data_IF_321331456816
#
_entry.id   IF_321331456816
#
_cell.length_a   1.000
_cell.length_b   1.000
_cell.length_c   1.000
_cell.angle_alpha   90.00
_cell.angle_beta   90.00
_cell.angle_gamma   90.00
#
_symmetry.space_group_name_H-M   'P 1'
#
loop_
_entity.id
_entity.type
_entity.pdbx_description
1 polymer ?
#
# COMPACT_ATOMS: atom_id res chain seq x y z
N UNK A 1 -18.34 18.77 -23.01
CA UNK A 1 -18.66 17.70 -22.25
C UNK A 1 -19.25 18.05 -20.95
N UNK A 2 -20.83 17.02 -21.32
CA UNK A 2 -21.74 17.28 -20.51
C UNK A 2 -21.70 16.45 -19.26
N UNK A 3 -22.18 17.29 -18.31
CA UNK A 3 -22.56 16.97 -16.55
C UNK A 3 -22.68 16.03 -16.29
N UNK A 4 -23.38 14.54 -17.08
CA UNK A 4 -24.14 13.42 -17.46
C UNK A 4 -22.87 12.78 -17.56
N UNK A 5 -21.70 12.93 -18.13
CA UNK A 5 -20.79 12.04 -18.37
C UNK A 5 -19.82 12.37 -17.51
N UNK A 6 -19.43 13.17 -16.35
CA UNK A 6 -18.95 13.59 -15.46
C UNK A 6 -19.39 12.55 -14.29
N UNK A 7 -20.81 13.04 -14.46
CA UNK A 7 -21.55 11.99 -13.30
C UNK A 7 -21.17 10.93 -13.10
N UNK A 8 -21.01 9.85 -14.56
CA UNK A 8 -20.84 8.65 -14.80
C UNK A 8 -19.31 8.35 -14.46
N UNK A 9 -18.50 8.98 -14.69
CA UNK A 9 -17.28 9.09 -14.55
C UNK A 9 -16.67 8.85 -12.62
N UNK A 10 -17.71 9.77 -12.02
CA UNK A 10 -17.48 9.95 -10.61
C UNK A 10 -18.07 8.80 -10.04
N UNK A 11 -19.40 8.40 -10.65
CA UNK A 11 -19.65 7.16 -9.85
C UNK A 11 -18.80 5.93 -10.05
N UNK A 12 -18.08 5.82 -11.10
CA UNK A 12 -17.38 5.11 -11.64
C UNK A 12 -15.79 5.03 -10.85
N UNK A 13 -15.90 6.10 -10.33
CA UNK A 13 -13.99 6.46 -9.41
C UNK A 13 -14.84 6.51 -8.18
N UNK A 14 -15.63 6.37 -7.90
CA UNK A 14 -16.08 5.78 -6.61
C UNK A 14 -16.32 3.82 -6.25
N UNK A 15 -16.71 3.23 -7.19
CA UNK A 15 -17.03 2.07 -7.21
C UNK A 15 -15.28 1.60 -7.34
N UNK A 16 -14.87 2.24 -8.08
CA UNK A 16 -13.48 1.57 -8.55
C UNK A 16 -12.08 2.01 -6.83
N UNK A 17 -12.68 2.43 -6.09
CA UNK A 17 -12.12 2.84 -5.15
C UNK A 17 -12.96 2.14 -4.14
N UNK A 18 -13.93 1.21 -3.93
CA UNK A 18 -14.98 0.29 -2.88
C UNK A 18 -14.03 -0.69 -3.53
N UNK A 19 -14.02 -1.53 -4.78
CA UNK A 19 -13.45 -2.40 -5.27
C UNK A 19 -11.70 -2.34 -4.71
N UNK A 20 -11.19 -1.51 -5.23
CA UNK A 20 -9.64 -1.03 -4.71
C UNK A 20 -9.57 -1.65 -3.01
N UNK A 21 -10.28 -0.74 -2.12
CA UNK A 21 -10.13 -0.72 -1.44
C UNK A 21 -10.62 -2.40 0.00
N UNK A 22 -11.40 -2.74 -0.92
CA UNK A 22 -12.17 -4.55 -0.44
C UNK A 22 -11.10 -5.61 -0.53
N UNK A 23 -10.42 -5.12 -1.77
CA UNK A 23 -8.82 -6.23 -2.78
C UNK A 23 -8.03 -5.75 -1.80
N UNK A 24 -7.52 -5.25 -0.75
CA UNK A 24 -7.03 -5.30 0.09
C UNK A 24 -7.13 -6.01 1.50
N UNK A 25 -8.18 -5.82 1.88
CA UNK A 25 -8.37 -6.62 2.75
C UNK A 25 -9.00 -8.11 2.48
N UNK A 26 -9.64 -8.37 1.31
CA UNK A 26 -9.70 -9.86 0.82
C UNK A 26 -7.94 -10.71 1.05
N UNK A 27 -7.30 -9.90 0.36
CA UNK A 27 -6.25 -10.20 0.41
C UNK A 27 -5.47 -10.64 1.19
N UNK A 28 -5.31 -9.60 2.00
CA UNK A 28 -5.07 -10.30 3.90
C UNK A 28 -5.90 -11.48 4.57
N UNK A 29 -7.02 -11.38 4.40
CA UNK A 29 -7.85 -12.26 4.53
C UNK A 29 -7.35 -13.60 4.23
N UNK A 30 -6.92 -13.61 3.05
CA UNK A 30 -6.80 -14.90 2.36
C UNK A 30 -5.34 -15.82 3.07
N UNK A 31 -4.23 -13.89 3.20
CA UNK A 31 -2.71 -14.61 3.28
C UNK A 31 -3.00 -15.03 4.93
N UNK A 32 -3.67 -14.63 5.83
CA UNK A 32 -4.29 -14.38 7.06
C UNK A 32 -4.78 -16.58 7.22
N UNK A 33 -5.59 -17.04 6.20
CA UNK A 33 -6.06 -18.29 6.09
C UNK A 33 -5.31 -19.32 5.57
N UNK A 34 -4.25 -18.59 4.38
CA UNK A 34 -3.36 -19.59 3.98
C UNK A 34 -1.98 -19.75 5.00
N UNK A 35 -1.59 -18.89 5.64
CA UNK A 35 -0.98 -18.95 7.00
C UNK A 35 -1.14 -20.03 8.26
N UNK A 36 -2.41 -20.32 8.44
CA UNK A 36 -2.91 -21.60 8.87
C UNK A 36 -2.82 -22.96 8.72
N UNK A 37 -2.53 -22.70 7.21
CA UNK A 37 -2.62 -24.24 6.42
C UNK A 37 -1.26 -24.57 5.82
N UNK A 38 -0.16 -23.45 5.92
CA UNK A 38 1.76 -23.44 5.36
C UNK A 38 2.03 -22.25 5.85
N UNK A 39 3.43 -22.08 4.96
CA UNK A 39 4.11 -21.12 5.21
C UNK A 39 3.64 -19.86 5.07
N UNK A 40 3.69 -19.11 6.07
CA UNK A 40 3.35 -17.53 5.76
C UNK A 40 4.03 -16.75 4.57
N UNK A 41 3.40 -15.77 4.55
CA UNK A 41 3.65 -14.80 3.36
C UNK A 41 4.77 -13.85 3.83
N UNK A 42 4.84 -13.75 5.12
CA UNK A 42 5.89 -12.89 6.06
C UNK A 42 7.51 -13.55 5.40
N UNK A 43 7.17 -14.93 6.22
CA UNK A 43 8.35 -15.95 6.40
C UNK A 43 8.88 -16.31 5.21
N UNK A 44 8.31 -15.65 4.00
CA UNK A 44 8.80 -16.13 2.29
C UNK A 44 7.98 -17.08 1.53
N UNK A 45 6.95 -17.40 2.03
CA UNK A 45 5.96 -18.17 2.01
C UNK A 45 5.21 -18.26 0.35
N UNK A 46 4.79 -19.24 -0.49
CA UNK A 46 3.75 -18.99 -1.70
C UNK A 46 2.09 -19.47 -1.31
N UNK A 47 2.04 -20.14 -0.09
CA UNK A 47 0.53 -21.15 0.25
C UNK A 47 -0.36 -20.37 0.02
N UNK A 48 -0.40 -19.09 -0.40
CA UNK A 48 -1.47 -18.27 -0.57
C UNK A 48 -2.16 -18.20 -1.95
N UNK A 49 -1.00 -19.10 -2.60
CA UNK A 49 -1.55 -18.46 -4.39
C UNK A 49 -2.70 -20.25 -4.26
N UNK A 50 -2.64 -21.40 -3.10
CA UNK A 50 -3.43 -21.95 -3.52
C UNK A 50 -5.05 -21.58 -2.27
N UNK A 51 -5.07 -20.17 -2.08
CA UNK A 51 -5.82 -19.84 -1.41
C UNK A 51 -7.70 -18.92 -2.34
N UNK A 52 -8.47 -19.49 -2.00
CA UNK A 52 -9.62 -19.22 -3.50
C UNK A 52 -9.62 -17.65 -3.17
N UNK A 53 -9.46 -17.04 -1.62
CA UNK A 53 -9.86 -16.10 -1.18
C UNK A 53 -8.60 -14.86 -1.68
N UNK A 54 -7.82 -15.33 -1.29
CA UNK A 54 -6.82 -14.10 -2.04
C UNK A 54 -6.48 -13.75 -3.70
N UNK A 55 -7.20 -14.96 -4.33
CA UNK A 55 -7.88 -15.28 -6.06
C UNK A 55 -8.82 -13.74 -5.98
N UNK A 56 -9.79 -13.64 -5.13
CA UNK A 56 -10.88 -13.38 -5.13
C UNK A 56 -10.63 -11.54 -5.15
N UNK A 57 -9.73 -11.78 -3.92
CA UNK A 57 -8.95 -10.29 -3.79
C UNK A 57 -8.11 -9.44 -4.82
N UNK A 58 -7.16 -10.49 -5.64
CA UNK A 58 -6.65 -10.25 -6.73
C UNK A 58 -7.68 -9.49 -7.59
N UNK A 59 -8.70 -10.22 -8.18
CA UNK A 59 -9.93 -10.21 -9.27
C UNK A 59 -10.57 -9.00 -8.85
N UNK A 60 -10.94 -8.71 -7.76
CA UNK A 60 -11.52 -7.83 -7.21
C UNK A 60 -10.41 -6.41 -7.36
N UNK A 61 -9.56 -6.07 -7.37
CA UNK A 61 -8.32 -5.21 -7.74
C UNK A 61 -8.46 -5.02 -8.70
N UNK A 62 -8.23 -6.34 -9.94
CA UNK A 62 -8.37 -5.93 -11.55
C UNK A 62 -9.49 -5.31 -12.31
N UNK A 63 -10.47 -5.70 -11.27
CA UNK A 63 -11.74 -5.03 -11.63
C UNK A 63 -11.89 -3.65 -11.00
N UNK A 64 -11.50 -3.32 -10.14
CA UNK A 64 -10.81 -1.66 -9.57
C UNK A 64 -10.02 -1.15 -10.38
N UNK A 65 -9.24 -1.51 -10.65
CA UNK A 65 -8.42 -0.23 -11.53
C UNK A 65 -8.92 -0.17 -12.99
N UNK A 66 -9.36 -1.41 -13.71
CA UNK A 66 -10.25 -1.61 -14.89
C UNK A 66 -11.47 -0.17 -14.81
N UNK A 67 -12.26 -0.61 -13.65
CA UNK A 67 -13.55 0.46 -13.63
C UNK A 67 -12.42 2.13 -13.33
N UNK A 68 -11.55 2.00 -12.90
CA UNK A 68 -10.47 3.66 -12.35
C UNK A 68 -10.33 3.85 -13.81
N UNK A 69 -9.52 3.16 -14.83
CA UNK A 69 -9.35 3.58 -16.10
C UNK A 69 -9.99 4.02 -17.17
N UNK A 70 -12.02 3.12 -16.88
CA UNK A 70 -12.51 3.59 -17.42
C UNK A 70 -13.59 4.97 -16.60
N UNK A 71 -13.20 5.32 -15.84
CA UNK A 71 -13.69 7.08 -15.23
C UNK A 71 -12.62 7.77 -15.83
N UNK A 72 -11.45 7.70 -15.50
CA UNK A 72 -10.58 8.63 -16.12
C UNK A 72 -11.01 9.08 -17.99
N UNK A 73 -12.02 8.00 -18.94
CA UNK A 73 -12.23 8.21 -20.09
C UNK A 73 -13.72 9.45 -19.91
N UNK A 74 -14.30 9.40 -18.73
CA UNK A 74 -15.25 9.96 -18.41
C UNK A 74 -15.46 11.40 -18.17
N UNK A 75 -14.46 11.08 -16.59
CA UNK A 75 -14.09 12.31 -15.73
C UNK A 75 -12.75 12.68 -16.30
N UNK A 76 -12.59 14.11 -15.71
CA UNK A 76 -11.00 14.57 -15.86
C UNK A 76 -10.53 14.33 -14.66
N UNK A 77 -8.93 13.73 -14.95
CA UNK A 77 -8.31 13.30 -13.44
C UNK A 77 -8.55 13.95 -12.06
N UNK A 78 -8.29 15.18 -12.29
CA UNK A 78 -8.62 16.33 -11.27
C UNK A 78 -9.76 15.94 -10.46
N UNK A 79 -10.65 15.18 -10.85
CA UNK A 79 -11.77 14.62 -9.89
C UNK A 79 -11.87 13.05 -9.79
N UNK A 80 -10.96 12.33 -10.29
CA UNK A 80 -11.01 10.91 -10.21
C UNK A 80 -9.73 10.41 -9.71
N UNK A 81 -8.87 10.93 -9.30
CA UNK A 81 -7.56 11.28 -8.54
C UNK A 81 -7.58 11.03 -6.78
N UNK A 82 -8.22 12.01 -6.29
CA UNK A 82 -8.55 12.64 -4.87
C UNK A 82 -9.90 11.00 -4.66
N UNK A 83 -10.33 10.57 -5.60
CA UNK A 83 -11.58 10.10 -5.14
C UNK A 83 -10.45 8.21 -4.82
N UNK A 84 -9.50 8.00 -5.56
CA UNK A 84 -8.68 7.16 -5.21
C UNK A 84 -8.14 6.79 -3.66
N UNK A 85 -8.22 8.10 -2.62
CA UNK A 85 -8.28 8.34 -1.74
C UNK A 85 -8.87 7.52 -1.16
N UNK A 86 -10.45 7.38 -1.37
CA UNK A 86 -11.49 6.60 -0.28
C UNK A 86 -11.46 5.13 -0.28
N UNK A 87 -10.10 5.31 -1.26
CA UNK A 87 -9.70 3.12 -0.75
C UNK A 87 -9.20 2.95 0.32
N UNK A 88 -8.60 4.18 1.08
CA UNK A 88 -8.20 3.83 2.62
C UNK A 88 -8.95 4.18 3.05
N UNK A 89 -10.39 4.73 3.46
CA UNK A 89 -11.24 4.58 3.85
C UNK A 89 -12.21 2.97 3.95
N UNK A 90 -12.13 2.73 2.87
CA UNK A 90 -13.19 1.55 2.44
C UNK A 90 -12.12 0.18 3.05
N UNK A 91 -10.73 0.47 2.83
CA UNK A 91 -10.35 -0.73 3.45
C UNK A 91 -10.01 -0.65 5.03
N UNK A 92 -10.03 0.53 5.94
CA UNK A 92 -9.90 0.68 7.09
C UNK A 92 -10.94 0.21 7.31
N UNK A 93 -12.42 0.53 7.20
CA UNK A 93 -13.82 0.46 7.33
C UNK A 93 -13.95 -1.29 7.62
N UNK A 94 -13.41 -1.54 6.06
CA UNK A 94 -13.29 -3.28 6.41
C UNK A 94 -12.41 -3.84 7.33
N UNK A 95 -11.71 -3.69 7.63
CA UNK A 95 -10.59 -4.07 8.27
C UNK A 95 -11.02 -3.85 9.49
N UNK A 96 -11.47 -3.26 10.40
CA UNK A 96 -12.54 -3.45 11.02
C UNK A 96 -13.38 -3.97 11.35
N UNK A 97 -14.65 -4.80 10.34
CA UNK A 97 -15.50 -5.74 10.73
C UNK A 97 -14.96 -7.02 10.29
N UNK A 98 -14.11 -7.08 9.18
CA UNK A 98 -13.82 -8.05 8.39
C UNK A 98 -11.79 -8.94 9.21
N UNK A 99 -11.61 -8.07 9.81
CA UNK A 99 -10.36 -8.45 10.42
C UNK A 99 -10.27 -8.38 11.98
N UNK A 100 -11.53 -7.51 12.32
CA UNK A 100 -11.63 -7.42 13.45
C UNK A 100 -10.46 -6.45 14.00
N UNK A 101 -9.83 -5.93 12.81
CA UNK A 101 -8.38 -4.62 13.47
C UNK A 101 -9.58 -3.63 14.17
N UNK A 102 -9.00 -2.95 15.25
CA UNK A 102 -9.62 -1.78 15.91
C UNK A 102 -8.87 -0.57 15.71
N UNK A 103 -9.44 0.53 15.25
CA UNK A 103 -8.78 1.73 14.85
C UNK A 103 -8.87 2.54 16.15
N UNK A 104 -7.73 3.22 16.79
CA UNK A 104 -8.17 3.91 17.98
C UNK A 104 -8.37 5.48 17.55
N UNK A 105 -9.11 6.42 18.41
CA UNK A 105 -9.42 7.42 17.93
C UNK A 105 -8.02 8.38 16.98
N UNK A 106 -7.01 8.45 17.50
CA UNK A 106 -5.53 8.77 17.33
C UNK A 106 -5.29 8.09 15.30
N UNK A 107 -5.67 7.18 15.46
CA UNK A 107 -5.35 6.24 14.01
C UNK A 107 -6.07 7.17 12.93
N UNK A 108 -7.38 7.13 13.74
CA UNK A 108 -8.75 7.94 12.68
C UNK A 108 -8.26 9.26 12.32
N UNK A 109 -7.32 9.98 13.02
CA UNK A 109 -7.05 11.07 12.84
C UNK A 109 -5.59 11.04 12.36
N UNK A 110 -4.98 10.20 11.91
CA UNK A 110 -3.64 9.44 10.95
C UNK A 110 -3.93 9.50 10.09
N UNK A 111 -5.52 8.69 9.64
CA UNK A 111 -6.05 8.50 8.08
C UNK A 111 -6.57 9.68 7.89
N UNK A 112 -7.53 10.07 8.46
CA UNK A 112 -7.73 11.62 8.05
C UNK A 112 -6.58 12.72 7.54
N UNK A 113 -5.45 12.81 8.12
CA UNK A 113 -4.28 13.44 7.65
C UNK A 113 -4.14 13.10 6.35
N UNK A 114 -3.71 11.43 6.11
CA UNK A 114 -3.18 10.40 5.29
C UNK A 114 -4.17 11.27 3.97
N UNK A 115 -5.58 11.20 4.11
CA UNK A 115 -6.39 11.69 2.84
C UNK A 115 -6.01 12.84 2.42
N UNK A 116 -5.96 14.01 3.48
CA UNK A 116 -6.00 15.77 2.94
C UNK A 116 -4.80 15.14 2.41
N UNK A 117 -3.56 15.03 3.06
CA UNK A 117 -2.07 15.34 2.52
C UNK A 117 -2.36 14.87 1.03
N UNK A 118 -3.01 13.82 0.75
CA UNK A 118 -3.16 12.67 -0.49
C UNK A 118 -3.78 13.86 -1.80
N UNK A 119 -4.94 14.39 -1.68
CA UNK A 119 -6.20 15.08 -2.04
C UNK A 119 -5.44 16.49 -2.42
N UNK A 120 -4.39 17.39 -1.23
CA UNK A 120 -3.30 18.46 -1.48
C UNK A 120 -2.42 17.59 -2.37
N UNK A 121 -1.79 17.03 -2.15
CA UNK A 121 -0.93 16.34 -3.48
C UNK A 121 -1.38 16.52 -4.62
N UNK A 122 -2.57 15.41 -5.35
CA UNK A 122 -2.57 15.35 -6.64
C UNK A 122 -3.55 16.69 -6.95
N UNK A 123 -4.62 17.75 -6.34
CA UNK A 123 -4.75 18.75 -7.15
C UNK A 123 -3.66 19.52 -7.68
N UNK A 124 -2.58 19.84 -6.90
CA UNK A 124 -1.33 20.53 -7.38
C UNK A 124 -0.50 19.87 -8.25
N UNK A 125 -0.43 18.87 -8.11
CA UNK A 125 0.34 17.96 -9.07
C UNK A 125 0.48 18.49 -10.36
N UNK A 126 1.47 18.42 -11.04
CA UNK A 126 1.92 18.57 -12.26
C UNK A 126 0.89 18.44 -13.54
N UNK A 127 0.50 18.95 -14.35
CA UNK A 127 0.02 18.54 -15.44
C UNK A 127 0.77 17.72 -16.36
N UNK A 128 1.27 16.46 -16.14
CA UNK A 128 1.68 15.55 -17.74
C UNK A 128 1.27 15.67 -18.62
N UNK A 129 2.33 16.16 -19.58
CA UNK A 129 1.89 15.96 -20.90
C UNK A 129 2.02 14.63 -21.46
N UNK A 130 1.28 14.33 -21.72
CA UNK A 130 1.20 12.45 -22.72
C UNK A 130 1.82 12.57 -23.93
N UNK A 131 3.08 12.11 -23.97
CA UNK A 131 3.94 11.84 -24.71
C UNK A 131 2.53 10.90 -26.18
N UNK A 132 2.98 11.71 -27.25
CA UNK A 132 2.25 10.99 -28.65
C UNK A 132 2.63 9.63 -29.47
N UNK A 133 4.33 9.40 -28.63
CA UNK A 133 4.63 7.83 -29.24
C UNK A 133 5.24 7.24 -28.22
N UNK A 134 5.64 5.66 -28.42
CA UNK A 134 6.55 4.77 -27.54
C UNK A 134 8.02 5.73 -27.40
N UNK A 135 8.03 5.70 -28.77
CA UNK A 135 9.47 6.32 -29.27
C UNK A 135 10.33 7.17 -28.49
N UNK A 136 8.94 8.55 -27.76
CA UNK A 136 9.20 9.78 -27.26
C UNK A 136 9.55 9.54 -25.98
N UNK A 137 8.88 8.62 -25.35
CA UNK A 137 8.55 7.95 -23.54
C UNK A 137 10.28 7.13 -23.94
N UNK A 138 10.75 6.20 -24.88
CA UNK A 138 11.62 5.49 -25.07
C UNK A 138 13.39 6.84 -25.04
N UNK A 139 13.08 7.57 -25.57
CA UNK A 139 13.96 8.58 -25.56
C UNK A 139 14.17 9.53 -23.81
N UNK A 140 12.91 9.90 -23.63
CA UNK A 140 12.67 10.35 -22.34
C UNK A 140 13.31 9.05 -21.24
N UNK A 141 13.20 7.75 -21.32
CA UNK A 141 14.05 7.25 -20.31
C UNK A 141 15.15 6.55 -20.26
N UNK A 142 15.78 7.26 -21.90
CA UNK A 142 16.67 6.75 -22.19
C UNK A 142 17.80 7.87 -21.80
N UNK A 143 17.16 9.13 -21.44
CA UNK A 143 18.19 10.22 -20.60
C UNK A 143 18.42 10.08 -19.50
N UNK A 144 20.00 10.94 -19.37
CA UNK A 144 20.37 10.68 -17.83
C UNK A 144 20.07 10.78 -16.76
N UNK A 145 19.27 11.87 -16.36
CA UNK A 145 18.48 12.11 -15.29
C UNK A 145 17.28 10.74 -14.86
N UNK A 146 16.78 10.14 -16.00
CA UNK A 146 15.75 9.16 -15.79
C UNK A 146 16.65 7.59 -15.51
N UNK A 147 17.62 7.74 -16.59
CA UNK A 147 18.52 6.74 -16.02
C UNK A 147 19.30 6.44 -14.96
N UNK A 148 19.87 7.56 -14.39
CA UNK A 148 20.71 7.93 -12.58
C UNK A 148 19.57 7.84 -11.51
N UNK A 149 18.23 7.99 -12.05
CA UNK A 149 17.08 7.71 -10.77
C UNK A 149 16.73 6.38 -11.40
N UNK A 150 16.53 5.98 -12.08
CA UNK A 150 16.23 4.35 -12.52
C UNK A 150 17.60 3.19 -11.39
N UNK A 151 18.92 3.27 -11.91
CA UNK A 151 19.82 2.84 -11.42
C UNK A 151 19.50 3.13 -10.11
N UNK A 152 19.31 4.63 -9.49
CA UNK A 152 19.42 4.65 -8.03
C UNK A 152 18.34 3.89 -7.15
N UNK A 153 17.42 3.83 -7.70
CA UNK A 153 15.98 3.16 -7.39
C UNK A 153 15.82 1.81 -7.25
N UNK A 154 16.55 1.47 -8.43
CA UNK A 154 16.93 -0.33 -8.42
C UNK A 154 18.00 -1.17 -7.52
N UNK A 155 19.46 0.34 -7.13
CA UNK A 155 20.11 -0.08 -5.74
C UNK A 155 19.98 0.18 -4.70
N UNK A 156 18.79 1.20 -4.98
CA UNK A 156 18.48 0.89 -3.22
C UNK A 156 17.49 -0.04 -3.00
N UNK A 157 16.37 -0.47 -3.62
CA UNK A 157 15.70 -1.84 -4.05
C UNK A 157 16.52 -2.78 -3.34
N UNK A 158 17.62 -3.13 -4.16
CA UNK A 158 18.64 -4.34 -4.08
C UNK A 158 19.39 -3.83 -2.55
N UNK A 159 19.07 -3.07 -2.18
CA UNK A 159 20.25 -3.08 -0.52
C UNK A 159 19.08 -3.24 0.15
N UNK A 160 17.85 -2.85 0.17
CA UNK A 160 17.12 -2.93 1.18
C UNK A 160 16.40 -4.19 1.18
N UNK A 161 16.87 -5.28 -0.10
CA UNK A 161 16.00 -6.83 -0.17
C UNK A 161 17.33 -7.69 0.43
N UNK A 162 18.53 -7.02 0.33
CA UNK A 162 19.89 -7.78 0.54
C UNK A 162 19.75 -7.43 1.62
N UNK A 163 19.70 -6.19 2.44
CA UNK A 163 20.49 -6.21 3.78
C UNK A 163 19.43 -6.02 4.68
N UNK A 164 18.33 -5.19 4.38
CA UNK A 164 17.09 -5.05 5.54
C UNK A 164 16.42 -5.78 5.45
N UNK A 165 16.01 -6.33 4.31
CA UNK A 165 14.76 -7.47 4.54
C UNK A 165 14.55 -7.98 5.40
N UNK A 166 16.18 -9.32 5.47
CA UNK A 166 16.60 -10.18 6.00
C UNK A 166 16.20 -9.87 7.79
N UNK A 167 17.01 -8.67 7.89
CA UNK A 167 16.73 -8.28 9.45
C UNK A 167 16.13 -7.60 9.75
N UNK A 168 15.59 -6.56 9.19
CA UNK A 168 14.26 -5.57 10.01
C UNK A 168 12.64 -5.47 9.05
N UNK A 169 13.17 -7.01 7.97
CA UNK A 169 11.51 -7.09 7.03
C UNK A 169 10.28 -7.29 8.17
N UNK A 170 10.17 -8.11 8.74
CA UNK A 170 9.50 -8.38 9.85
C UNK A 170 9.00 -7.22 11.00
N UNK A 171 10.07 -6.50 11.09
CA UNK A 171 9.87 -5.49 12.51
C UNK A 171 9.37 -3.91 11.86
N UNK A 172 9.95 -3.44 10.79
CA UNK A 172 9.91 -2.36 9.98
C UNK A 172 8.91 -2.20 8.92
N UNK A 173 7.38 -2.39 8.72
CA UNK A 173 6.99 -2.29 7.59
C UNK A 173 7.49 -1.39 6.83
N UNK A 174 8.22 -0.36 6.83
CA UNK A 174 8.87 0.87 5.87
C UNK A 174 9.59 0.10 4.93
N UNK A 175 10.06 -0.75 5.15
CA UNK A 175 11.10 -1.66 4.26
C UNK A 175 10.56 -2.72 3.07
N UNK A 176 9.52 -2.69 3.49
CA UNK A 176 8.05 -3.83 2.59
C UNK A 176 7.85 -2.68 1.41
N UNK A 177 7.29 -1.47 2.23
CA UNK A 177 6.76 -1.16 1.50
C UNK A 177 7.34 0.18 0.86
N UNK A 178 8.43 0.46 1.20
CA UNK A 178 9.40 1.10 0.72
C UNK A 178 9.96 0.38 -1.04
N UNK A 179 10.06 -0.88 -0.74
CA UNK A 179 10.41 -2.16 -2.11
C UNK A 179 9.26 -2.10 -2.75
N UNK A 180 8.15 -2.15 -2.26
CA UNK A 180 6.61 -2.04 -3.25
C UNK A 180 6.96 -1.03 -4.27
N UNK A 181 6.72 0.07 -3.25
CA UNK A 181 6.71 1.44 -3.65
C UNK A 181 7.61 1.96 -4.86
N UNK A 182 8.80 1.60 -4.61
CA UNK A 182 9.82 1.83 -5.56
C UNK A 182 9.13 1.34 -6.85
N UNK A 183 9.13 0.00 -6.30
CA UNK A 183 9.09 -0.98 -8.07
C UNK A 183 7.63 -0.65 -8.67
N UNK A 184 6.90 -0.39 -7.75
CA UNK A 184 5.59 0.11 -8.10
C UNK A 184 5.33 1.36 -8.99
N UNK A 185 6.28 2.83 -8.44
CA UNK A 185 6.52 4.20 -9.28
C UNK A 185 7.37 3.53 -10.77
N UNK A 186 8.25 2.88 -11.02
CA UNK A 186 8.88 2.24 -12.12
C UNK A 186 7.39 1.51 -12.82
N UNK A 187 6.90 0.47 -12.34
CA UNK A 187 5.69 -0.10 -12.34
C UNK A 187 5.24 0.99 -13.21
N UNK A 188 4.40 2.22 -12.89
CA UNK A 188 3.51 3.37 -13.32
C UNK A 188 4.03 3.77 -14.46
N UNK A 189 5.46 4.49 -14.67
CA UNK A 189 6.22 4.76 -15.73
C UNK A 189 5.94 3.68 -17.28
N UNK A 190 6.43 2.52 -16.58
CA UNK A 190 6.11 1.16 -17.69
C UNK A 190 4.94 1.07 -18.99
N UNK A 191 3.76 1.37 -17.75
CA UNK A 191 2.68 0.91 -18.01
C UNK A 191 2.04 2.33 -18.66
N UNK A 192 2.16 3.49 -19.35
CA UNK A 192 2.17 4.41 -19.79
C UNK A 192 3.14 4.62 -20.66
N UNK A 193 4.22 3.75 -20.80
CA UNK A 193 4.34 3.56 -22.56
C UNK A 193 3.61 2.31 -23.07
N UNK A 194 3.12 1.45 -22.27
CA UNK A 194 2.37 0.27 -22.92
C UNK A 194 1.11 0.37 -22.74
N UNK A 195 0.32 1.43 -22.21
CA UNK A 195 -0.84 2.08 -22.81
C UNK A 195 -0.99 3.00 -23.94
N UNK A 196 0.38 3.70 -24.28
CA UNK A 196 0.46 4.72 -25.23
C UNK A 196 0.69 3.37 -26.47
N UNK A 197 1.67 2.78 -26.54
CA UNK A 197 1.65 1.39 -27.36
C UNK A 197 0.34 0.77 -27.73
N UNK A 198 -0.60 0.56 -26.79
CA UNK A 198 -1.53 0.01 -27.25
C UNK A 198 -2.70 0.60 -28.03
N UNK A 199 -2.72 1.85 -27.64
CA UNK A 199 -3.80 3.11 -28.19
C UNK A 199 -3.04 3.49 -29.62
N UNK A 200 -1.81 3.47 -29.71
CA UNK A 200 -1.34 3.78 -31.00
C UNK A 200 -1.47 2.24 -31.71
N UNK A 201 -1.83 1.10 -31.63
CA UNK A 201 -1.61 0.02 -32.46
C UNK A 201 -3.34 0.02 -32.40
N UNK A 202 -3.91 0.44 -31.76
CA UNK A 202 -5.70 0.22 -32.35
C UNK A 202 -5.37 1.86 -33.44
N UNK A 203 -5.37 2.53 -33.25
CA UNK A 203 -5.34 3.95 -34.17
C UNK A 203 -4.68 3.43 -35.70
N UNK A 204 -3.88 2.04 -35.65
CA UNK A 204 -3.45 1.40 -36.92
C UNK A 204 -1.70 1.53 -37.42
N UNK A 205 -0.98 2.04 -36.58
CA UNK A 205 0.20 1.89 -36.34
C UNK A 205 0.55 1.18 -35.24
N UNK A 206 1.32 -0.26 -35.56
CA UNK A 206 1.64 -1.31 -35.20
C UNK A 206 2.57 -1.29 -34.10
N UNK A 207 2.93 -0.88 -32.94
CA UNK A 207 3.88 -0.60 -32.00
C UNK A 207 4.06 -2.17 -31.44
N UNK A 208 3.37 -2.81 -31.66
CA UNK A 208 4.13 -4.26 -31.14
C UNK A 208 5.35 -4.69 -31.83
N UNK A 209 5.90 -4.38 -32.82
CA UNK A 209 6.98 -4.72 -33.91
C UNK A 209 8.32 -4.06 -33.02
N UNK A 210 7.23 -2.96 -32.13
CA UNK A 210 9.09 -2.54 -31.65
C UNK A 210 9.70 -2.66 -30.32
N UNK A 211 11.00 -3.34 -30.68
CA UNK A 211 11.64 -3.55 -29.36
C UNK A 211 11.84 -3.05 -27.58
N UNK A 212 11.25 -1.81 -27.93
CA UNK A 212 11.25 -0.50 -26.88
C UNK A 212 9.74 -1.13 -26.23
N UNK A 213 9.05 -1.84 -26.64
CA UNK A 213 7.20 -2.41 -26.48
C UNK A 213 7.57 -3.17 -25.17
N UNK A 214 8.24 -4.26 -25.81
CA UNK A 214 8.68 -5.29 -25.15
C UNK A 214 9.75 -5.21 -24.05
N UNK A 215 10.78 -4.18 -24.10
CA UNK A 215 11.79 -3.83 -23.09
C UNK A 215 10.90 -3.68 -21.60
N UNK A 216 9.60 -2.26 -21.87
CA UNK A 216 8.83 -1.84 -20.79
C UNK A 216 7.79 -3.17 -21.01
N UNK A 217 7.05 -3.91 -21.06
CA UNK A 217 6.26 -5.14 -20.82
C UNK A 217 7.35 -5.75 -19.54
N UNK A 218 8.21 -6.11 -20.25
CA UNK A 218 9.44 -6.83 -19.29
C UNK A 218 9.59 -6.40 -18.01
N UNK A 219 10.22 -4.84 -18.21
CA UNK A 219 10.39 -4.35 -16.69
C UNK A 219 9.10 -4.22 -15.77
N UNK A 220 7.79 -4.25 -16.14
CA UNK A 220 6.31 -3.94 -15.87
C UNK A 220 6.23 -5.31 -15.16
N UNK A 221 6.14 -6.54 -15.62
CA UNK A 221 5.62 -7.45 -15.57
C UNK A 221 7.09 -7.92 -14.03
N UNK A 222 8.25 -7.48 -14.31
CA UNK A 222 9.27 -7.67 -13.10
C UNK A 222 8.67 -6.76 -11.70
N UNK A 223 8.38 -5.48 -12.22
CA UNK A 223 8.32 -5.07 -11.35
C UNK A 223 7.30 -5.19 -10.54
N UNK A 224 5.80 -5.48 -11.07
CA UNK A 224 4.61 -6.10 -10.71
C UNK A 224 5.05 -7.20 -9.86
N UNK A 225 5.30 -8.21 -10.44
CA UNK A 225 5.32 -9.57 -9.41
C UNK A 225 6.72 -8.92 -7.89
N UNK A 226 7.58 -8.40 -8.51
CA UNK A 226 8.37 -7.99 -6.98
C UNK A 226 7.36 -7.00 -6.00
N UNK A 227 6.47 -5.87 -6.51
CA UNK A 227 5.43 -5.36 -5.99
C UNK A 227 4.55 -5.76 -5.22
N UNK A 228 3.90 -6.92 -5.91
CA UNK A 228 2.63 -7.70 -5.15
C UNK A 228 3.50 -8.67 -4.39
N UNK A 229 4.56 -9.21 -4.14
CA UNK A 229 5.62 -10.42 -3.32
C UNK A 229 5.71 -9.03 -2.31
N UNK A 230 6.30 -8.03 -2.29
CA UNK A 230 6.59 -7.46 -0.95
C UNK A 230 5.26 -7.26 -0.21
N UNK A 231 3.99 -6.20 -1.24
CA UNK A 231 2.94 -6.42 -0.29
C UNK A 231 1.78 -7.22 0.42
N UNK A 232 2.12 -8.28 -0.10
CA UNK A 232 1.84 -9.45 0.13
C UNK A 232 2.34 -10.14 1.59
N UNK A 233 4.02 -9.78 1.65
CA UNK A 233 4.81 -9.96 3.16
C UNK A 233 4.43 -9.08 3.59
N UNK A 234 4.11 -7.45 3.89
CA UNK A 234 3.71 -6.49 4.44
C UNK A 234 2.49 -7.05 5.07
N UNK A 235 1.26 -7.27 3.74
CA UNK A 235 0.14 -7.58 4.44
C UNK A 235 -0.29 -8.89 5.41
N UNK A 236 0.88 -9.81 5.60
CA UNK A 236 0.60 -10.86 6.62
C UNK A 236 0.99 -10.74 7.86
N UNK A 237 2.30 -9.69 7.59
CA UNK A 237 2.89 -9.52 9.02
C UNK A 237 2.07 -8.19 9.40
N UNK A 238 1.52 -7.19 8.76
CA UNK A 238 1.47 -5.81 9.54
C UNK A 238 -0.33 -5.75 9.92
N UNK A 239 -0.59 -4.55 10.72
CA UNK A 239 -2.32 -4.37 10.18
C UNK A 239 -2.20 -3.31 9.22
N UNK A 240 -3.79 -4.12 8.28
CA UNK A 240 -4.00 -3.55 6.82
C UNK A 240 -4.58 -2.32 7.25
N UNK A 241 -5.00 -1.75 8.47
CA UNK A 241 -5.53 -0.61 8.31
C UNK A 241 -4.50 0.48 8.57
N UNK A 242 -2.92 0.06 8.91
CA UNK A 242 -1.78 1.45 8.47
C UNK A 242 -1.37 0.74 7.55
N UNK A 243 -0.97 -0.39 7.17
CA UNK A 243 -0.34 -0.58 5.66
C UNK A 243 -1.31 0.32 4.56
N UNK A 244 -2.23 0.04 4.37
CA UNK A 244 -3.06 0.87 3.49
C UNK A 244 -2.91 2.12 3.32
N UNK A 245 -3.23 3.17 3.99
CA UNK A 245 -2.68 3.95 3.71
C UNK A 245 -1.27 4.57 3.82
N UNK A 246 -0.38 4.22 4.62
CA UNK A 246 1.30 4.55 4.07
C UNK A 246 1.79 4.01 3.05
N UNK A 247 1.65 2.95 2.75
CA UNK A 247 1.82 2.10 1.05
C UNK A 247 1.00 3.15 -0.42
N UNK A 248 0.06 4.12 0.52
CA UNK A 248 -0.61 4.81 -1.07
C UNK A 248 0.58 5.87 -0.73
N UNK A 249 0.85 6.67 0.27
CA UNK A 249 1.75 7.72 0.10
C UNK A 249 2.60 7.48 -0.59
N UNK A 250 3.44 6.77 0.11
CA UNK A 250 4.49 6.08 -0.04
C UNK A 250 4.73 6.01 -1.65
N UNK A 251 3.70 5.06 -2.41
CA UNK A 251 3.70 5.00 -3.71
C UNK A 251 3.10 6.00 -4.54
N UNK A 252 2.51 6.88 -4.07
CA UNK A 252 1.95 8.32 -4.42
C UNK A 252 3.03 9.07 -4.77
N UNK A 253 3.79 9.40 -3.63
CA UNK A 253 5.12 10.24 -3.50
C UNK A 253 6.00 9.72 -4.69
N UNK A 254 6.44 8.66 -4.32
CA UNK A 254 7.51 8.11 -5.35
C UNK A 254 6.92 8.04 -7.14
N UNK A 255 6.09 8.02 -7.16
CA UNK A 255 5.49 8.00 -8.75
C UNK A 255 5.83 9.57 -9.10
N UNK A 256 4.91 10.29 -8.08
CA UNK A 256 5.24 11.75 -8.84
C UNK A 256 6.51 12.17 -8.65
N UNK A 257 7.73 11.67 -7.72
CA UNK A 257 9.17 11.94 -8.32
C UNK A 257 9.49 11.17 -9.44
N UNK A 258 9.49 10.41 -9.56
CA UNK A 258 9.69 9.32 -10.89
C UNK A 258 9.52 9.98 -12.15
N UNK A 259 7.63 10.17 -12.60
CA UNK A 259 6.98 11.06 -13.64
C UNK A 259 7.80 12.19 -14.02
N UNK A 260 7.65 13.16 -12.54
CA UNK A 260 8.41 14.14 -12.40
C UNK A 260 9.92 14.51 -13.29
N UNK A 261 10.55 13.29 -12.78
CA UNK A 261 12.08 13.27 -13.59
C UNK A 261 12.12 12.97 -15.27
N UNK A 262 11.06 12.02 -15.48
CA UNK A 262 11.11 11.24 -16.67
C UNK A 262 10.49 12.67 -17.43
N UNK A 263 9.27 12.76 -17.37
CA UNK A 263 8.23 13.85 -18.32
C UNK A 263 9.51 15.54 -18.23
N UNK A 264 10.31 15.88 -17.05
CA UNK A 264 11.15 17.41 -16.92
C UNK A 264 9.85 18.18 -16.64
N UNK A 265 8.61 18.08 -16.12
CA UNK A 265 7.44 19.08 -15.95
C UNK A 265 7.35 19.79 -14.93
N UNK A 266 8.82 20.17 -14.14
CA UNK A 266 9.52 21.07 -13.54
C UNK A 266 9.48 22.45 -13.90
N UNK A 267 9.96 22.54 -14.78
CA UNK A 267 9.79 23.89 -15.15
C UNK A 267 8.90 24.56 -15.69
N UNK A 268 7.70 24.17 -15.50
CA UNK A 268 6.78 24.93 -15.73
C UNK A 268 5.69 24.77 -14.54
N UNK A 269 5.90 24.19 -13.51
CA UNK A 269 5.16 24.74 -12.27
C UNK A 269 5.41 25.76 -11.51
N UNK A 270 4.44 26.62 -11.18
CA UNK A 270 4.45 27.74 -10.04
C UNK A 270 4.77 27.03 -8.88
N UNK A 271 5.68 28.20 -8.22
CA UNK A 271 6.21 27.95 -6.86
C UNK A 271 4.91 27.58 -5.77
N UNK A 272 3.59 28.42 -5.96
CA UNK A 272 2.92 28.27 -5.07
C UNK A 272 2.31 26.32 -4.76
N UNK A 273 2.15 25.49 -6.28
CA UNK A 273 2.00 24.35 -6.50
C UNK A 273 2.85 23.95 -5.90
N UNK A 274 4.17 23.58 -6.32
CA UNK A 274 5.48 22.84 -5.12
C UNK A 274 5.23 22.98 -4.21
N UNK A 275 4.99 24.24 -3.11
CA UNK A 275 4.94 24.41 -1.87
C UNK A 275 3.82 23.70 -1.42
N UNK A 276 2.45 23.52 -1.94
CA UNK A 276 0.83 23.29 -1.46
C UNK A 276 1.60 21.37 -2.11
N UNK A 277 2.40 20.60 -2.84
CA UNK A 277 2.31 19.35 -2.87
C UNK A 277 3.55 19.09 -1.61
N UNK A 278 4.88 20.19 -1.19
CA UNK A 278 5.20 19.87 -0.18
C UNK A 278 4.73 19.38 1.23
N UNK A 279 3.86 20.85 1.18
CA UNK A 279 2.71 21.09 2.56
C UNK A 279 1.64 19.38 2.36
N UNK A 280 1.14 18.78 1.35
CA UNK A 280 0.58 17.72 1.15
C UNK A 280 0.89 16.70 1.89
N UNK A 281 2.51 16.47 1.36
CA UNK A 281 3.85 15.45 1.63
C UNK A 281 3.68 15.37 3.44
N UNK A 282 4.03 16.95 3.51
CA UNK A 282 4.62 16.42 4.74
C UNK A 282 3.16 16.28 5.95
N UNK A 283 2.05 16.93 5.58
CA UNK A 283 0.67 16.74 6.13
C UNK A 283 0.56 15.05 6.06
N UNK A 284 0.49 13.92 4.82
CA UNK A 284 1.00 12.87 5.43
C UNK A 284 2.23 12.25 5.71
N UNK A 285 3.27 12.54 5.64
CA UNK A 285 3.83 11.85 6.33
C UNK A 285 3.77 11.99 7.92
N UNK A 286 2.93 13.01 8.29
CA UNK A 286 2.28 13.62 9.57
C UNK A 286 1.36 12.36 10.01
N UNK A 287 0.27 12.30 9.02
CA UNK A 287 -0.59 11.39 9.25
C UNK A 287 -0.01 9.82 9.37
N UNK A 288 1.16 9.69 9.07
CA UNK A 288 1.94 8.26 9.16
C UNK A 288 2.44 8.09 10.35
N UNK A 289 3.50 9.07 10.68
CA UNK A 289 4.17 8.96 12.38
C UNK A 289 2.85 9.20 13.46
N UNK A 290 1.81 9.54 13.03
CA UNK A 290 0.74 9.39 14.20
C UNK A 290 0.02 7.91 14.33
N UNK A 291 0.03 7.08 13.12
CA UNK A 291 -0.53 5.74 12.99
C UNK A 291 0.53 4.83 13.52
N UNK A 292 1.66 5.17 13.27
CA UNK A 292 2.91 3.99 13.95
C UNK A 292 2.91 4.27 15.21
N UNK A 293 2.55 5.66 15.60
CA UNK A 293 2.97 6.20 17.68
C UNK A 293 1.94 5.62 17.73
N UNK A 294 0.45 5.85 17.15
CA UNK A 294 -0.25 4.59 18.18
C UNK A 294 -0.86 3.25 18.33
N UNK A 295 0.24 2.93 17.51
CA UNK A 295 0.37 1.57 17.12
C UNK A 295 1.35 0.70 19.03
N UNK A 296 2.45 1.85 18.72
CA UNK A 296 3.47 1.54 19.96
C UNK A 296 2.65 1.66 21.46
N UNK A 297 2.08 2.63 21.41
CA UNK A 297 1.18 2.95 22.79
C UNK A 297 -0.16 1.89 22.47
N UNK A 298 -1.08 0.86 21.79
CA UNK A 298 -1.18 -0.29 21.74
C UNK A 298 -0.58 -1.75 22.40
N UNK A 299 0.44 -1.81 21.71
CA UNK A 299 1.74 -2.92 21.61
C UNK A 299 2.20 -2.62 23.32
N UNK A 300 2.46 -1.49 23.93
CA UNK A 300 2.64 -0.65 25.43
C UNK A 300 1.68 -1.22 26.59
N UNK A 301 0.01 -0.60 26.02
CA UNK A 301 -1.04 -0.79 26.79
C UNK A 301 -1.60 -2.36 27.07
N UNK A 302 -1.27 -3.22 25.90
CA UNK A 302 -1.23 -4.79 26.12
C UNK A 302 -1.01 -5.12 26.85
N UNK A 303 0.84 -5.16 26.71
CA UNK A 303 2.06 -5.63 27.64
C UNK A 303 1.51 -5.24 29.09
N UNK A 304 1.48 -3.82 29.14
CA UNK A 304 1.11 -3.36 30.73
C UNK A 304 0.31 -3.89 31.46
N UNK A 305 -1.53 -3.94 30.70
CA UNK A 305 -2.28 -4.81 31.04
C UNK A 305 -2.39 -6.22 31.33
N UNK A 306 -1.38 -6.74 30.28
CA UNK A 306 -0.97 -8.30 30.47
C UNK A 306 -0.46 -8.67 31.83
N UNK A 307 0.61 -7.64 32.19
CA UNK A 307 1.34 -7.98 33.79
C UNK A 307 0.90 -7.85 34.84
N UNK A 308 0.14 -6.03 34.33
CA UNK A 308 -0.61 -6.02 36.02
C UNK A 308 -1.55 -7.13 36.22
N UNK A 309 -2.38 -7.90 35.22
CA UNK A 309 -3.59 -8.81 35.47
C UNK A 309 -1.91 -10.23 36.31
N UNK A 310 -1.58 -10.76 35.74
CA UNK A 310 0.10 -11.76 35.80
C UNK A 310 0.41 -11.00 37.20
N UNK A 311 0.78 -9.95 37.69
CA UNK A 311 0.86 -9.42 38.92
C UNK A 311 0.44 -9.48 39.74
N UNK A 312 -1.18 -9.22 39.59
CA UNK A 312 -2.15 -8.36 40.58
C UNK A 312 -3.16 -10.23 40.77
N UNK A 313 -2.89 -11.30 40.06
CA UNK A 313 -3.84 -12.50 40.22
C UNK A 313 -2.14 -13.70 40.81
N UNK A 314 -0.99 -13.38 40.52
CA UNK A 314 -0.02 -13.68 41.00
C UNK A 314 0.34 -13.64 42.51
N UNK A 315 0.06 -12.48 43.07
CA UNK A 315 0.19 -11.81 44.32
C UNK A 315 -1.34 -12.59 44.57
N UNK A 316 -2.76 -12.32 44.73
CA UNK A 316 -3.61 -13.29 45.42
C UNK A 316 -3.35 -14.46 45.60
N UNK A 317 -2.75 -15.47 44.78
CA UNK A 317 -2.81 -16.70 44.67
C UNK A 317 -1.49 -17.04 46.05
N UNK A 318 -0.73 -16.21 46.14
CA UNK A 318 0.23 -16.75 46.83
C UNK A 318 0.04 -16.48 48.65
N UNK A 319 -1.33 -15.55 48.94
CA UNK A 319 -1.67 -15.16 50.39
C UNK A 319 -2.47 -16.52 51.00
N UNK A 320 -3.15 -17.32 50.02
CA UNK A 320 -3.92 -18.04 50.33
C UNK A 320 -3.41 -19.88 50.59
N UNK A 321 -2.74 -19.99 50.12
CA UNK A 321 -2.03 -21.60 50.22
C UNK A 321 -1.40 -22.00 51.25
N UNK A 322 -1.30 -21.41 52.55
CA UNK A 322 -0.76 -21.66 53.61
C UNK A 322 -1.45 -22.35 54.69
N UNK A 323 -3.00 -22.14 54.85
CA UNK A 323 -3.85 -22.57 55.69
C UNK A 323 -4.30 -23.79 55.71
N UNK A 324 -4.20 -24.47 54.86
CA UNK A 324 -4.83 -25.88 55.58
C UNK A 324 -3.66 -26.94 56.38
N UNK A 325 -3.58 -27.07 57.54
CA UNK A 325 -2.60 -28.02 58.39
C UNK A 325 -4.10 -28.55 58.94
N UNK A 326 -4.40 -29.79 57.79
CA UNK A 326 -5.51 -31.13 58.47
C UNK A 326 -3.89 -31.70 59.69
N UNK A 327 -5.06 -30.94 60.99
CA UNK A 327 -4.07 -32.10 61.83
C UNK A 327 -5.16 -33.57 62.61
N UNK A 328 -5.04 -34.68 61.67
CA UNK A 328 -5.52 -35.72 61.84
C UNK A 328 -5.48 -37.03 61.82
N UNK A 329 -4.32 -38.08 63.19
CA UNK A 329 -4.59 -38.80 62.82
C UNK A 329 -4.90 -39.64 64.25
N UNK A 330 -5.74 -39.76 64.48
CA UNK A 330 -5.94 -40.89 66.12
C UNK A 330 -5.68 -42.38 65.07
N UNK A 331 -5.71 -43.38 66.05
CA UNK A 331 -5.63 -44.73 66.17
C UNK A 331 -4.71 -45.28 65.81
N UNK A 332 -3.81 -45.86 66.62
CA UNK A 332 -3.99 -47.61 66.76
C UNK A 332 -2.82 -47.31 68.68
N UNK A 333 -3.30 -47.80 69.85
CA UNK A 333 -3.78 -49.04 70.17
C UNK A 333 -2.78 -50.47 70.56
N UNK A 334 -2.44 -50.48 71.77
CA UNK A 334 -1.49 -51.28 71.97
C UNK A 334 -0.14 -51.09 72.25
#
# INVERSE_FOLDING_TARGET
MGVSENYKGLILAVCSSGFIGASFILKKKGLKRAASRGTRAGGGGYTYLLEPLWWAGMITMITGEAANFVAYIYAPAVLVTPLGALSIIVSSVLAHFLLKERLQKMGVLGCVSCIVGSIVIVIHAPQEHTPNSVQEIWELATQPDFMMYAAATVSVVLVLILNFEPRYGQTNMLVYLGICSLMGSLTVVSIKAIGIAIKLTLDGISQIAYPQTWFFVIVAVICVITQLNYLNKALDTFNATIISPVYYVMFTTLTIIASAIMFKDWSGQDVSSIASEICGFITVLSGTIILHGTKEQEESTRQGSLTWFIKEDSIKCVEDEHLIVINGSDYLQN
#
